data_IF_618786015184
#
_entry.id   IF_618786015184
#
_cell.length_a   1.000
_cell.length_b   1.000
_cell.length_c   1.000
_cell.angle_alpha   90.00
_cell.angle_beta   90.00
_cell.angle_gamma   90.00
#
_symmetry.space_group_name_H-M   'P 1'
#
loop_
_entity.id
_entity.type
_entity.pdbx_description
1 polymer ?
#
# COMPACT_ATOMS: atom_id res chain seq x y z
N UNK A 1 21.70 24.86 -26.70
CA UNK A 1 22.92 23.41 -26.25
C UNK A 1 21.85 22.75 -26.54
N UNK A 2 22.58 21.26 -26.93
CA UNK A 2 21.62 20.41 -27.22
C UNK A 2 22.35 19.95 -25.60
N UNK A 3 21.89 18.31 -24.79
CA UNK A 3 21.61 17.95 -23.95
C UNK A 3 21.96 16.01 -24.06
N UNK A 4 22.88 15.61 -23.63
CA UNK A 4 22.77 14.21 -23.62
C UNK A 4 22.45 13.90 -22.63
N UNK A 5 21.81 12.51 -22.20
CA UNK A 5 21.54 11.84 -21.10
C UNK A 5 21.65 10.54 -21.17
N UNK A 6 23.01 10.20 -20.26
CA UNK A 6 23.61 8.53 -20.41
C UNK A 6 22.65 8.11 -18.98
N UNK A 7 22.24 6.63 -19.38
CA UNK A 7 21.82 6.08 -18.26
C UNK A 7 22.42 4.90 -18.16
N UNK A 8 22.71 3.77 -17.34
CA UNK A 8 23.27 2.80 -16.92
C UNK A 8 22.65 1.79 -15.61
N UNK A 9 22.11 0.84 -15.79
CA UNK A 9 21.99 -0.40 -15.30
C UNK A 9 22.80 -1.01 -14.50
N UNK A 10 23.14 -0.50 -13.43
CA UNK A 10 24.01 -1.65 -12.59
C UNK A 10 23.71 -2.69 -12.23
N UNK A 11 22.12 -3.14 -12.38
CA UNK A 11 21.71 -4.84 -12.53
C UNK A 11 21.77 -5.28 -13.99
N UNK A 12 22.08 -6.77 -13.96
CA UNK A 12 21.70 -7.39 -15.23
C UNK A 12 20.42 -7.54 -15.52
N UNK A 13 19.63 -7.52 -16.58
CA UNK A 13 18.58 -7.73 -16.90
C UNK A 13 18.26 -6.63 -17.63
N UNK A 14 17.18 -6.33 -18.32
CA UNK A 14 16.18 -5.29 -19.03
C UNK A 14 15.09 -5.02 -17.75
N UNK A 15 15.33 -4.05 -17.95
CA UNK A 15 13.94 -2.90 -17.07
C UNK A 15 13.03 -2.14 -18.20
N UNK A 16 11.63 -2.32 -18.19
CA UNK A 16 10.57 -1.71 -19.27
C UNK A 16 9.99 -0.88 -18.54
N UNK A 17 10.18 0.69 -19.54
CA UNK A 17 9.65 1.74 -19.07
C UNK A 17 10.10 2.42 -17.52
N UNK A 18 11.18 2.01 -17.76
CA UNK A 18 11.57 2.60 -15.94
C UNK A 18 11.54 4.31 -15.90
N UNK A 19 11.11 4.92 -14.88
CA UNK A 19 11.14 6.38 -15.13
C UNK A 19 13.00 7.05 -14.15
N UNK A 20 12.91 7.34 -15.43
CA UNK A 20 13.95 8.35 -15.00
C UNK A 20 13.96 9.83 -15.14
N UNK A 21 14.92 10.36 -14.08
CA UNK A 21 14.67 12.08 -13.23
C UNK A 21 15.86 12.60 -13.81
N UNK A 22 16.51 13.88 -14.35
CA UNK A 22 17.15 14.26 -14.76
C UNK A 22 16.96 15.80 -15.21
N UNK A 23 18.19 16.62 -14.78
CA UNK A 23 18.44 18.22 -14.66
C UNK A 23 19.35 18.39 -15.55
N UNK A 24 18.90 19.45 -15.89
CA UNK A 24 19.84 20.20 -17.10
C UNK A 24 19.92 21.38 -16.48
N UNK A 25 20.94 22.35 -16.48
CA UNK A 25 21.51 23.36 -16.29
C UNK A 25 21.21 25.10 -17.22
N UNK A 26 19.55 24.95 -17.26
CA UNK A 26 19.09 26.01 -18.55
C UNK A 26 17.81 25.64 -17.78
N UNK A 27 17.13 27.14 -17.61
CA UNK A 27 15.60 27.39 -17.52
C UNK A 27 15.34 27.13 -19.43
N UNK A 28 14.53 26.10 -18.96
CA UNK A 28 13.55 26.06 -20.10
C UNK A 28 12.30 25.65 -19.34
N UNK A 29 11.19 26.48 -20.40
CA UNK A 29 9.91 26.58 -19.78
C UNK A 29 8.62 25.86 -20.86
N UNK A 30 9.94 25.14 -21.58
CA UNK A 30 8.75 24.31 -22.47
C UNK A 30 8.10 23.35 -21.28
N UNK A 31 6.88 22.79 -21.68
CA UNK A 31 6.55 21.66 -20.43
C UNK A 31 7.04 20.36 -20.95
N UNK A 32 7.15 19.96 -21.80
CA UNK A 32 7.17 18.70 -23.02
C UNK A 32 8.37 19.13 -23.60
N UNK A 33 9.34 18.22 -23.72
CA UNK A 33 10.76 18.10 -24.65
C UNK A 33 10.35 16.63 -25.78
N UNK A 34 10.98 16.59 -26.63
CA UNK A 34 11.39 15.25 -27.02
C UNK A 34 12.90 15.19 -26.59
N UNK A 35 13.03 13.78 -26.67
CA UNK A 35 14.57 13.19 -26.70
C UNK A 35 14.61 12.47 -27.33
N UNK A 36 15.90 11.88 -27.62
CA UNK A 36 15.94 10.93 -29.20
C UNK A 36 17.15 9.87 -28.38
N UNK A 37 16.50 8.53 -28.64
CA UNK A 37 17.66 7.39 -28.47
C UNK A 37 18.87 7.10 -29.47
N UNK A 38 19.31 6.31 -29.69
CA UNK A 38 20.72 6.22 -30.76
C UNK A 38 19.98 5.56 -31.59
N UNK A 39 19.14 4.81 -32.20
CA UNK A 39 18.25 4.45 -33.04
C UNK A 39 16.98 5.30 -33.60
N UNK A 40 17.07 6.97 -32.70
CA UNK A 40 15.95 7.88 -33.61
C UNK A 40 14.64 7.88 -33.13
N UNK A 41 14.65 6.18 -31.71
CA UNK A 41 13.09 6.68 -30.97
C UNK A 41 12.90 7.65 -30.77
N UNK A 42 11.59 8.50 -30.09
CA UNK A 42 11.38 9.67 -29.97
C UNK A 42 10.76 9.68 -28.38
N UNK A 43 11.35 9.46 -27.51
CA UNK A 43 10.78 9.88 -25.89
C UNK A 43 10.43 11.09 -25.26
N UNK A 44 9.40 10.69 -24.75
CA UNK A 44 8.74 12.40 -24.31
C UNK A 44 9.12 12.26 -22.75
N UNK A 45 10.23 13.32 -22.81
CA UNK A 45 10.26 14.41 -21.40
C UNK A 45 9.06 15.05 -21.03
N UNK A 46 8.83 15.22 -19.85
CA UNK A 46 8.19 15.90 -18.51
C UNK A 46 8.61 16.73 -18.04
N UNK A 47 8.49 18.04 -17.76
CA UNK A 47 9.00 19.12 -17.37
C UNK A 47 8.63 19.12 -15.99
N UNK A 48 9.32 18.51 -14.67
CA UNK A 48 8.91 18.89 -13.69
C UNK A 48 8.85 20.41 -12.91
N UNK A 49 7.97 20.53 -12.23
CA UNK A 49 7.84 21.90 -11.82
C UNK A 49 8.66 21.80 -10.42
N UNK A 50 8.56 20.91 -9.54
CA UNK A 50 9.59 20.54 -8.12
C UNK A 50 10.84 20.58 -8.73
N UNK A 51 11.86 21.32 -8.26
CA UNK A 51 13.16 21.50 -8.56
C UNK A 51 13.78 21.97 -9.85
N UNK A 52 12.84 22.37 -10.48
CA UNK A 52 12.70 23.58 -11.49
C UNK A 52 13.05 24.76 -11.24
N UNK A 53 13.79 25.58 -11.67
CA UNK A 53 14.41 27.14 -11.34
C UNK A 53 14.80 28.23 -12.68
N UNK A 54 15.23 29.18 -12.35
CA UNK A 54 15.71 30.19 -13.26
C UNK A 54 16.50 29.85 -13.68
N UNK A 55 18.15 28.67 -12.98
CA UNK A 55 18.91 28.09 -13.79
C UNK A 55 19.25 27.12 -14.07
N UNK A 56 18.29 25.96 -13.48
CA UNK A 56 18.61 24.69 -13.67
C UNK A 56 16.49 24.09 -14.10
N UNK A 57 16.49 23.11 -15.11
CA UNK A 57 15.10 22.43 -15.74
C UNK A 57 15.25 20.65 -14.97
N UNK A 58 14.18 20.18 -14.11
CA UNK A 58 14.30 18.79 -14.34
C UNK A 58 13.05 18.45 -14.91
N UNK A 59 13.42 16.82 -15.56
CA UNK A 59 12.36 16.51 -16.67
C UNK A 59 12.86 14.87 -15.72
N UNK A 60 11.53 14.22 -16.32
CA UNK A 60 11.16 12.93 -16.00
C UNK A 60 10.77 12.06 -17.71
N UNK A 61 11.10 11.15 -17.62
CA UNK A 61 10.90 10.25 -18.73
C UNK A 61 10.65 8.88 -18.63
N UNK A 62 9.72 7.58 -19.14
CA UNK A 62 10.14 6.59 -18.88
C UNK A 62 10.95 5.55 -20.18
N UNK A 63 11.97 4.94 -19.93
CA UNK A 63 12.67 4.25 -20.69
C UNK A 63 12.91 2.68 -20.85
N UNK A 64 13.04 2.08 -22.07
CA UNK A 64 13.40 0.80 -21.69
C UNK A 64 14.91 1.07 -21.84
N UNK A 65 15.69 0.25 -20.83
CA UNK A 65 16.74 -0.02 -20.80
C UNK A 65 17.59 -1.20 -20.46
N UNK A 66 18.09 -1.80 -21.27
CA UNK A 66 19.09 -3.23 -21.18
C UNK A 66 20.89 -2.42 -21.37
N UNK A 67 21.34 -2.76 -19.81
CA UNK A 67 22.21 -2.40 -19.17
C UNK A 67 22.71 -0.48 -19.68
N UNK A 68 22.49 -0.27 -20.60
CA UNK A 68 22.79 1.50 -21.00
C UNK A 68 21.39 1.87 -22.24
N UNK A 69 21.39 2.56 -22.15
CA UNK A 69 21.01 4.15 -22.94
C UNK A 69 21.34 5.25 -23.30
N UNK A 70 20.90 6.00 -24.13
CA UNK A 70 21.24 7.03 -24.32
C UNK A 70 20.12 7.96 -24.91
N UNK A 71 19.79 9.20 -24.28
CA UNK A 71 18.98 10.31 -24.94
C UNK A 71 19.69 11.73 -25.23
N UNK A 72 19.49 11.86 -26.78
CA UNK A 72 19.81 13.18 -27.07
C UNK A 72 18.40 14.27 -26.94
N UNK A 73 18.55 14.90 -25.80
CA UNK A 73 17.52 16.11 -25.46
C UNK A 73 17.16 16.42 -26.99
N UNK A 74 16.22 16.99 -27.27
CA UNK A 74 16.01 17.62 -28.97
C UNK A 74 15.16 18.76 -28.40
N UNK A 75 14.06 19.13 -29.98
CA UNK A 75 13.28 19.74 -29.65
C UNK A 75 11.84 19.86 -28.71
N UNK A 76 11.05 21.31 -28.33
CA UNK A 76 10.49 21.37 -27.44
C UNK A 76 9.22 20.10 -27.97
N UNK A 77 8.12 19.82 -27.74
CA UNK A 77 6.57 19.10 -28.11
C UNK A 77 5.99 20.28 -28.02
N UNK A 78 5.50 20.62 -29.01
CA UNK A 78 4.29 21.52 -29.40
C UNK A 78 3.35 20.97 -29.24
N UNK A 79 2.77 19.58 -29.11
CA UNK A 79 1.41 19.07 -29.62
C UNK A 79 2.05 17.72 -29.32
N UNK A 80 1.08 17.17 -28.28
CA UNK A 80 1.30 15.83 -27.87
C UNK A 80 0.71 14.71 -29.36
N UNK A 81 1.72 13.96 -30.23
CA UNK A 81 0.39 12.92 -31.28
C UNK A 81 -0.39 12.07 -30.25
N UNK A 82 -1.42 12.10 -31.18
CA UNK A 82 -2.40 10.67 -30.81
C UNK A 82 -1.79 9.75 -30.54
N UNK A 83 -0.92 9.29 -31.48
CA UNK A 83 -0.41 7.83 -31.32
C UNK A 83 0.78 7.63 -30.45
N UNK A 84 1.12 8.72 -29.44
CA UNK A 84 1.85 8.33 -28.93
C UNK A 84 2.01 7.52 -27.49
N UNK A 85 2.59 6.23 -27.24
CA UNK A 85 1.87 5.61 -26.00
C UNK A 85 3.21 5.14 -25.95
N UNK A 86 3.41 4.74 -24.38
CA UNK A 86 2.25 4.86 -23.01
C UNK A 86 2.68 6.20 -22.78
N UNK A 87 1.25 7.00 -22.26
CA UNK A 87 1.21 8.23 -21.69
C UNK A 87 -0.17 7.78 -20.52
N UNK A 88 -0.21 8.27 -19.74
CA UNK A 88 -1.27 9.06 -18.36
C UNK A 88 -2.30 9.54 -18.95
N UNK A 89 -3.46 8.99 -18.86
CA UNK A 89 -4.72 9.64 -19.59
C UNK A 89 -5.82 9.49 -18.15
N UNK A 90 -6.53 10.40 -18.11
CA UNK A 90 -7.71 10.24 -16.99
C UNK A 90 -9.10 9.50 -17.58
N UNK A 91 -9.37 8.64 -17.39
CA UNK A 91 -11.06 7.96 -17.39
C UNK A 91 -12.14 8.61 -16.38
N UNK A 92 -13.52 8.13 -16.79
CA UNK A 92 -14.23 8.01 -15.72
C UNK A 92 -14.10 7.84 -14.48
N UNK A 93 -13.82 8.22 -13.33
CA UNK A 93 -14.66 7.42 -11.94
C UNK A 93 -15.42 6.59 -12.35
N UNK A 94 -15.46 5.23 -11.29
CA UNK A 94 -16.38 4.55 -10.87
C UNK A 94 -17.02 4.78 -9.36
N UNK A 95 -16.37 5.42 -8.76
CA UNK A 95 -16.52 5.73 -7.39
C UNK A 95 -16.95 6.90 -6.98
N UNK A 96 -18.12 7.44 -6.34
CA UNK A 96 -18.69 8.49 -6.12
C UNK A 96 -17.69 9.30 -5.47
N UNK A 97 -16.89 9.19 -4.76
CA UNK A 97 -15.37 9.55 -4.37
C UNK A 97 -13.98 9.52 -4.69
N UNK A 98 -14.43 9.09 -6.06
CA UNK A 98 -12.99 8.86 -7.14
C UNK A 98 -12.70 10.51 -6.95
N UNK A 99 -11.20 10.77 -7.15
CA UNK A 99 -10.26 11.94 -6.82
C UNK A 99 -9.86 12.09 -8.51
N UNK A 100 -9.36 10.88 -9.08
CA UNK A 100 -8.74 10.43 -10.41
C UNK A 100 -8.63 8.89 -10.68
N UNK A 101 -9.21 8.87 -11.85
CA UNK A 101 -8.90 7.33 -12.74
C UNK A 101 -8.10 7.54 -13.34
N UNK A 102 -7.09 7.12 -13.83
CA UNK A 102 -5.54 6.78 -14.22
C UNK A 102 -5.52 5.34 -15.21
N UNK A 103 -5.40 6.08 -16.55
CA UNK A 103 -4.67 4.91 -17.44
C UNK A 103 -3.34 5.05 -17.80
N UNK A 104 -2.33 4.58 -17.01
CA UNK A 104 -0.94 4.57 -17.33
C UNK A 104 -0.22 3.92 -18.20
N UNK A 105 -1.18 2.98 -18.69
CA UNK A 105 -0.65 2.24 -20.20
C UNK A 105 -0.21 0.79 -19.44
N UNK A 106 0.30 0.33 -17.87
CA UNK A 106 -0.09 -0.02 -17.18
C UNK A 106 -0.69 -0.94 -16.24
N UNK A 107 -1.27 0.30 -15.88
CA UNK A 107 -2.36 0.15 -14.92
C UNK A 107 -4.14 0.80 -15.62
N UNK A 108 -4.86 0.07 -15.01
CA UNK A 108 -6.28 1.50 -14.59
C UNK A 108 -6.41 1.19 -13.13
N UNK A 109 -6.17 2.46 -12.75
CA UNK A 109 -6.27 2.36 -11.33
C UNK A 109 -7.16 3.82 -10.89
N UNK A 110 -8.00 3.70 -9.83
CA UNK A 110 -8.70 4.88 -9.63
C UNK A 110 -8.06 5.00 -8.05
N UNK A 111 -7.59 6.24 -7.54
CA UNK A 111 -7.46 6.91 -6.22
C UNK A 111 -8.72 7.58 -6.01
N UNK A 112 -9.11 7.26 -4.41
CA UNK A 112 -10.59 7.80 -4.24
C UNK A 112 -9.96 8.56 -2.93
N UNK A 113 -10.55 9.65 -2.30
CA UNK A 113 -10.95 10.51 -1.38
C UNK A 113 -11.84 9.95 0.06
N UNK A 114 -12.11 8.67 -0.44
CA UNK A 114 -13.02 7.91 0.95
C UNK A 114 -14.05 8.94 1.20
N UNK A 115 -15.14 8.66 1.86
CA UNK A 115 -16.19 8.80 2.12
C UNK A 115 -17.05 8.99 3.96
N UNK A 116 -16.07 8.56 4.82
CA UNK A 116 -15.60 8.77 6.42
C UNK A 116 -17.31 7.67 6.65
N UNK A 117 -17.90 6.91 6.44
CA UNK A 117 -19.29 6.40 6.49
C UNK A 117 -18.87 5.06 7.86
N UNK A 118 -17.73 4.58 8.13
CA UNK A 118 -17.68 3.25 8.63
C UNK A 118 -17.86 2.20 7.83
N UNK A 119 -17.73 2.31 6.71
CA UNK A 119 -17.51 0.99 5.95
C UNK A 119 -16.31 0.62 4.72
N UNK A 120 -16.42 -0.14 4.65
CA UNK A 120 -15.40 -0.46 3.38
C UNK A 120 -15.57 -0.15 2.28
N UNK A 121 -16.60 -0.17 1.64
CA UNK A 121 -16.82 1.08 0.42
C UNK A 121 -16.31 2.29 0.84
N UNK A 122 -15.93 3.14 1.95
CA UNK A 122 -15.75 4.70 2.02
C UNK A 122 -14.16 4.81 2.34
N UNK A 123 -13.24 3.71 2.12
CA UNK A 123 -11.91 3.47 2.30
C UNK A 123 -11.72 4.59 1.65
N UNK A 124 -9.85 5.13 1.42
CA UNK A 124 -9.54 5.89 0.61
C UNK A 124 -8.29 5.45 0.33
N UNK A 125 -7.73 6.04 -0.64
CA UNK A 125 -6.68 5.05 -1.39
C UNK A 125 -7.31 4.57 -2.89
N UNK A 126 -6.26 3.75 -2.87
CA UNK A 126 -6.47 2.72 -4.70
C UNK A 126 -7.47 1.45 -4.33
N UNK A 127 -8.88 2.33 -4.88
CA UNK A 127 -10.35 1.30 -4.43
C UNK A 127 -10.26 0.10 -6.29
N UNK A 128 -9.89 0.96 -7.74
CA UNK A 128 -9.79 -0.11 -8.26
C UNK A 128 -8.80 -0.08 -8.70
N UNK A 129 -7.98 -1.43 -9.06
CA UNK A 129 -6.77 -1.62 -9.81
C UNK A 129 -6.57 -2.90 -10.79
N UNK A 130 -6.30 -2.42 -11.83
CA UNK A 130 -6.19 -3.79 -12.55
C UNK A 130 -4.83 -3.34 -13.36
N UNK A 131 -4.10 -4.46 -13.98
CA UNK A 131 -2.97 -4.75 -14.82
C UNK A 131 -4.03 -4.64 -16.24
N UNK A 132 -3.01 -3.80 -17.46
CA UNK A 132 -3.47 -4.29 -18.86
C UNK A 132 -3.11 -5.45 -19.25
N UNK A 133 -1.69 -5.72 -19.18
CA UNK A 133 -1.22 -6.72 -18.97
C UNK A 133 -2.36 -8.08 -19.66
N UNK A 134 -2.70 -8.18 -18.22
CA UNK A 134 -3.39 -9.52 -18.29
C UNK A 134 -5.05 -9.11 -18.29
N UNK A 135 -5.55 -8.22 -17.55
CA UNK A 135 -7.14 -7.28 -17.57
C UNK A 135 -7.70 -7.68 -16.32
N UNK A 136 -7.05 -8.37 -15.45
CA UNK A 136 -6.94 -8.56 -13.70
C UNK A 136 -7.51 -7.50 -12.63
N UNK A 137 -8.58 -7.24 -12.44
CA UNK A 137 -8.83 -6.30 -11.58
C UNK A 137 -9.08 -7.04 -9.77
N UNK A 138 -7.27 -6.63 -9.37
CA UNK A 138 -7.51 -7.04 -8.11
C UNK A 138 -8.47 -6.56 -6.99
N UNK A 139 -9.37 -5.43 -7.37
CA UNK A 139 -10.16 -4.68 -6.03
C UNK A 139 -11.36 -4.35 -7.25
N UNK A 140 -12.08 -5.59 -7.30
CA UNK A 140 -13.52 -5.50 -8.42
C UNK A 140 -14.69 -5.05 -7.51
N UNK A 141 -14.90 -4.62 -6.02
CA UNK A 141 -15.69 -4.32 -5.49
C UNK A 141 -15.78 -2.94 -4.99
N UNK A 142 -14.45 -2.25 -4.78
CA UNK A 142 -14.14 -0.86 -4.30
C UNK A 142 -14.12 -1.23 -2.78
N UNK A 143 -14.69 -2.05 -2.51
CA UNK A 143 -14.91 -2.48 -0.49
C UNK A 143 -13.13 -2.61 -0.15
N UNK A 144 -12.45 -2.97 -0.44
CA UNK A 144 -11.03 -2.42 -0.31
C UNK A 144 -10.02 -1.94 -1.00
N UNK A 145 -9.06 -1.60 -0.17
CA UNK A 145 -8.33 -0.31 -0.90
C UNK A 145 -6.61 -1.00 -0.86
N UNK A 146 -5.75 -0.40 -1.32
CA UNK A 146 -4.06 -0.50 -1.59
C UNK A 146 -3.46 1.02 -0.76
N UNK A 147 -3.28 0.80 0.26
CA UNK A 147 -2.30 1.95 0.65
C UNK A 147 -3.02 2.67 1.70
N UNK A 148 -3.95 1.72 2.60
CA UNK A 148 -4.29 2.60 3.82
C UNK A 148 -3.32 1.89 5.13
N UNK A 149 -3.55 2.90 5.99
CA UNK A 149 -2.40 2.84 7.10
C UNK A 149 -2.58 3.22 8.71
N UNK A 150 -2.77 2.34 9.26
CA UNK A 150 -3.57 1.72 10.52
C UNK A 150 -2.71 2.10 12.00
N UNK A 151 -2.18 0.94 12.06
CA UNK A 151 -1.02 1.34 13.66
C UNK A 151 -0.36 2.18 13.59
N UNK A 152 -0.18 2.75 14.98
CA UNK A 152 -0.73 2.60 16.23
C UNK A 152 -2.42 3.18 16.24
N UNK A 153 -2.48 4.11 15.72
CA UNK A 153 -3.33 5.08 15.73
C UNK A 153 -4.66 4.44 15.34
N UNK A 154 -4.95 2.94 14.99
CA UNK A 154 -6.55 2.49 14.52
C UNK A 154 -6.29 0.87 15.58
N UNK A 155 -5.88 0.51 16.43
CA UNK A 155 -5.63 -0.34 17.09
C UNK A 155 -6.87 -0.52 18.18
N UNK A 156 -7.20 -2.09 18.47
CA UNK A 156 -8.03 -2.46 19.35
C UNK A 156 -7.71 -1.11 20.87
N UNK A 157 -6.72 -1.13 21.62
CA UNK A 157 -6.00 -0.49 22.41
C UNK A 157 -6.27 1.18 22.57
N UNK A 158 -6.36 1.50 21.32
CA UNK A 158 -6.98 2.72 20.94
C UNK A 158 -8.42 2.85 21.17
N UNK A 159 -9.17 2.26 20.70
CA UNK A 159 -10.56 1.85 20.72
C UNK A 159 -10.54 2.36 19.18
N UNK A 160 -9.60 2.30 18.34
CA UNK A 160 -10.43 3.04 16.79
C UNK A 160 -10.07 1.94 15.61
N UNK A 161 -10.58 1.38 15.15
CA UNK A 161 -10.40 0.35 13.96
C UNK A 161 -10.93 0.79 12.50
N UNK A 162 -10.07 0.74 11.37
CA UNK A 162 -10.21 1.28 9.85
C UNK A 162 -9.82 2.58 10.01
N UNK A 163 -8.76 3.03 9.85
CA UNK A 163 -8.79 4.27 9.34
C UNK A 163 -9.53 5.10 8.28
N UNK A 164 -9.55 4.22 6.67
CA UNK A 164 -9.87 4.40 5.42
C UNK A 164 -11.39 4.75 5.70
N UNK A 165 -12.29 4.56 6.39
CA UNK A 165 -13.49 3.73 6.30
C UNK A 165 -13.74 5.10 7.03
N UNK A 166 -13.40 5.92 8.14
CA UNK A 166 -13.70 6.90 9.15
C UNK A 166 -13.37 8.53 8.69
N UNK A 167 -12.41 8.72 8.04
CA UNK A 167 -11.74 9.50 7.55
C UNK A 167 -11.80 10.34 6.09
N UNK A 168 -12.36 11.40 5.69
CA UNK A 168 -12.45 11.74 4.36
C UNK A 168 -10.90 12.59 4.52
N UNK A 169 -10.27 12.20 3.16
CA UNK A 169 -8.55 12.58 2.40
C UNK A 169 -8.84 13.76 2.13
N UNK A 170 -8.06 15.28 1.80
CA UNK A 170 -8.09 15.92 0.64
C UNK A 170 -6.57 15.06 -0.11
N UNK A 171 -7.10 15.48 -1.66
CA UNK A 171 -5.83 15.35 -2.27
C UNK A 171 -5.10 16.47 -3.14
N UNK A 172 -4.17 16.91 -3.26
CA UNK A 172 -3.81 17.85 -4.38
C UNK A 172 -2.42 17.44 -4.99
N UNK A 173 -2.80 17.75 -6.52
CA UNK A 173 -2.00 17.50 -7.20
C UNK A 173 -1.07 18.94 -7.42
N UNK A 174 0.18 17.59 -7.53
CA UNK A 174 1.86 18.13 -7.08
C UNK A 174 2.29 17.81 -8.25
N UNK A 175 2.39 17.39 -9.07
CA UNK A 175 2.58 16.95 -10.61
C UNK A 175 1.61 16.26 -11.48
N UNK A 176 1.26 17.12 -12.71
CA UNK A 176 0.60 16.20 -13.48
C UNK A 176 0.91 16.58 -15.22
N UNK A 177 0.99 15.56 -15.77
CA UNK A 177 1.54 15.52 -16.94
C UNK A 177 1.53 13.84 -17.95
N UNK A 178 1.73 13.83 -19.08
CA UNK A 178 1.40 12.37 -19.88
C UNK A 178 2.61 11.71 -19.60
N UNK A 179 3.36 12.02 -18.69
CA UNK A 179 5.01 11.16 -18.48
C UNK A 179 4.20 10.60 -17.11
N UNK A 180 4.10 11.35 -16.03
CA UNK A 180 4.39 11.21 -14.48
C UNK A 180 3.15 12.30 -14.11
N UNK A 181 2.40 11.16 -12.83
CA UNK A 181 1.48 11.90 -11.87
C UNK A 181 1.99 11.71 -10.74
N UNK A 182 2.00 12.76 -9.83
CA UNK A 182 1.89 12.98 -8.10
C UNK A 182 0.80 13.63 -7.74
N UNK A 183 0.53 12.93 -6.64
CA UNK A 183 -0.50 13.38 -5.52
C UNK A 183 -0.28 13.26 -4.37
N UNK A 184 -0.31 14.44 -3.83
CA UNK A 184 -0.39 14.06 -1.92
C UNK A 184 -1.76 14.41 -1.47
N UNK A 185 -1.69 12.92 -0.76
CA UNK A 185 -3.34 12.75 0.17
C UNK A 185 -2.82 13.26 1.45
N UNK A 186 -3.65 14.11 2.30
CA UNK A 186 -3.71 14.50 3.13
C UNK A 186 -4.76 14.45 4.16
N UNK A 187 -4.48 14.12 5.45
CA UNK A 187 -6.22 14.03 6.07
C UNK A 187 -5.47 14.02 7.85
N UNK A 188 -6.47 14.10 8.69
CA UNK A 188 -6.41 14.14 10.10
C UNK A 188 -6.23 12.86 10.85
N UNK A 189 -5.81 12.23 11.95
CA UNK A 189 -6.08 11.51 12.24
C UNK A 189 -7.12 11.22 13.24
N UNK A 190 -8.43 10.73 13.52
CA UNK A 190 -9.43 10.73 14.11
C UNK A 190 -8.95 10.23 15.40
N UNK A 191 -9.02 11.13 16.51
CA UNK A 191 -9.03 10.79 18.17
C UNK A 191 -9.41 9.61 18.44
N UNK A 192 -8.52 8.99 19.32
CA UNK A 192 -8.70 7.50 19.90
C UNK A 192 -9.26 7.82 21.59
N UNK A 193 -8.36 6.52 22.28
CA UNK A 193 -8.94 6.46 23.27
C UNK A 193 -7.09 6.86 24.36
N UNK A 194 -5.80 6.67 23.03
CA UNK A 194 -4.51 7.14 23.81
C UNK A 194 -4.24 8.58 23.98
N UNK A 195 -4.19 9.50 24.66
CA UNK A 195 -3.93 10.57 24.97
C UNK A 195 -2.71 11.08 23.67
N UNK A 196 -1.33 10.01 23.80
CA UNK A 196 -0.58 10.58 23.09
C UNK A 196 -0.80 10.51 21.87
N UNK A 197 -1.67 9.73 21.16
CA UNK A 197 -2.36 9.94 19.66
C UNK A 197 -2.65 10.89 18.88
N UNK A 198 -3.81 11.46 19.72
CA UNK A 198 -4.56 12.61 19.89
C UNK A 198 -3.79 13.85 18.65
N UNK A 199 -4.69 14.48 18.10
CA UNK A 199 -3.85 15.53 17.44
C UNK A 199 -3.10 14.96 16.11
N UNK A 200 -3.18 14.46 15.47
CA UNK A 200 -2.23 13.77 14.39
C UNK A 200 -2.78 13.97 12.84
N UNK A 201 -1.87 14.14 12.11
CA UNK A 201 -2.15 14.50 11.09
C UNK A 201 -0.87 13.16 9.94
N UNK A 202 -1.64 13.05 9.17
CA UNK A 202 -0.59 12.32 7.73
C UNK A 202 -0.36 12.93 6.63
N UNK A 203 0.38 12.48 5.65
CA UNK A 203 0.25 12.27 4.15
C UNK A 203 0.93 11.63 3.54
N UNK A 204 0.16 11.00 2.70
CA UNK A 204 0.79 9.93 1.53
C UNK A 204 0.80 10.80 0.28
N UNK A 205 2.43 10.44 -0.05
CA UNK A 205 2.66 10.50 -1.82
C UNK A 205 2.72 9.77 -2.53
N UNK A 206 2.05 9.83 -3.84
CA UNK A 206 1.46 9.19 -4.49
C UNK A 206 2.33 9.06 -6.01
N UNK A 207 3.15 8.52 -6.53
CA UNK A 207 3.72 8.61 -7.89
C UNK A 207 2.89 7.72 -8.74
N UNK A 208 2.76 7.97 -10.21
CA UNK A 208 2.62 6.70 -11.31
C UNK A 208 3.08 7.49 -12.33
N UNK A 209 3.64 6.58 -13.41
CA UNK A 209 4.64 6.52 -14.46
C UNK A 209 3.84 5.63 -15.67
N UNK A 210 4.11 6.53 -16.98
CA UNK A 210 3.33 6.19 -18.62
C UNK A 210 4.21 5.09 -18.30
N UNK A 211 3.48 3.69 -18.46
CA UNK A 211 4.06 2.30 -18.74
C UNK A 211 4.67 2.11 -17.93
N UNK A 212 5.40 2.29 -16.68
CA UNK A 212 6.21 1.54 -15.54
C UNK A 212 5.20 0.46 -15.01
N UNK A 213 5.30 -0.85 -14.88
CA UNK A 213 4.93 -1.50 -13.81
C UNK A 213 4.97 -1.51 -12.56
N UNK A 214 5.45 -0.56 -11.80
CA UNK A 214 5.01 -0.23 -10.68
C UNK A 214 4.80 1.55 -10.33
N UNK A 215 4.21 1.55 -9.23
CA UNK A 215 4.06 2.63 -8.37
C UNK A 215 4.53 3.06 -7.16
N UNK A 216 4.94 4.16 -6.84
CA UNK A 216 5.72 4.50 -5.59
C UNK A 216 4.35 5.03 -4.43
N UNK A 217 4.88 5.28 -3.46
CA UNK A 217 4.27 5.47 -2.20
C UNK A 217 5.10 5.84 -0.87
N UNK A 218 4.82 6.80 0.08
CA UNK A 218 5.39 7.27 1.05
C UNK A 218 4.72 7.83 2.04
N UNK A 219 4.99 7.53 3.31
CA UNK A 219 4.26 7.98 4.79
C UNK A 219 4.74 8.55 5.49
N UNK A 220 4.05 9.97 5.48
CA UNK A 220 4.45 10.86 6.77
C UNK A 220 3.36 11.15 7.68
N UNK A 221 3.83 11.21 8.98
CA UNK A 221 2.96 11.50 10.02
C UNK A 221 3.38 12.27 11.05
N UNK A 222 2.48 12.90 12.07
CA UNK A 222 3.54 13.80 12.71
C UNK A 222 3.53 13.18 14.08
N UNK A 223 4.80 13.37 14.46
CA UNK A 223 5.84 12.47 15.75
C UNK A 223 4.43 11.84 16.70
N UNK A 224 4.84 10.50 17.10
CA UNK A 224 4.04 10.03 17.97
C UNK A 224 5.52 8.80 19.22
N UNK A 225 5.13 8.87 20.17
CA UNK A 225 5.41 7.69 20.75
C UNK A 225 4.26 7.13 21.63
N UNK A 226 4.19 5.92 21.47
CA UNK A 226 3.10 5.21 22.21
C UNK A 226 3.60 3.65 22.79
N UNK A 227 3.15 2.63 23.65
CA UNK A 227 3.10 1.34 23.62
C UNK A 227 2.00 0.74 23.63
N UNK A 228 2.20 -0.55 22.24
CA UNK A 228 1.49 -1.17 21.85
C UNK A 228 1.41 -2.68 22.35
N UNK A 229 0.77 -3.96 22.94
CA UNK A 229 0.91 -4.61 23.47
C UNK A 229 2.40 -4.85 24.22
N UNK A 230 2.39 -3.53 24.97
CA UNK A 230 3.70 -3.85 25.91
C UNK A 230 4.84 -3.54 25.28
N UNK A 231 5.17 -3.10 23.92
CA UNK A 231 6.35 -2.70 23.10
C UNK A 231 6.21 -1.43 22.81
N UNK A 232 7.46 -0.62 22.99
CA UNK A 232 7.27 1.12 22.86
C UNK A 232 7.11 1.11 21.13
N UNK A 233 6.42 1.72 20.96
CA UNK A 233 6.58 1.87 19.12
C UNK A 233 6.80 3.20 19.14
N UNK A 234 7.70 3.73 18.27
CA UNK A 234 8.16 5.22 17.72
C UNK A 234 7.99 5.63 16.81
N UNK A 235 7.44 6.22 16.07
CA UNK A 235 7.47 6.97 15.02
C UNK A 235 6.75 5.49 13.69
N UNK A 236 6.22 4.30 14.08
CA UNK A 236 5.74 3.05 13.18
C UNK A 236 5.05 2.85 12.93
N UNK A 237 4.16 2.98 11.55
CA UNK A 237 2.43 2.67 11.22
C UNK A 237 2.75 1.36 10.75
N UNK A 238 1.18 0.99 10.69
CA UNK A 238 0.97 -0.45 9.59
C UNK A 238 0.11 -0.11 8.37
N UNK A 239 0.70 0.05 7.38
CA UNK A 239 0.40 -0.02 5.87
C UNK A 239 0.06 -1.50 5.92
N UNK A 240 -1.25 -1.16 5.37
CA UNK A 240 -2.31 -2.75 4.85
C UNK A 240 -2.68 -2.84 3.31
N UNK A 241 -2.10 -3.70 2.80
CA UNK A 241 -2.46 -3.97 0.80
C UNK A 241 -3.74 -4.59 1.35
N UNK A 242 -5.00 -4.32 0.40
CA UNK A 242 -6.37 -5.32 0.47
C UNK A 242 -6.33 -6.10 -0.55
N UNK A 243 -7.02 -7.11 -1.17
CA UNK A 243 -7.29 -8.09 -2.25
C UNK A 243 -8.10 -8.67 -2.43
N UNK A 244 -8.83 -8.70 -3.38
CA UNK A 244 -10.46 -9.01 -3.53
C UNK A 244 -10.40 -10.73 -4.76
N UNK A 245 -10.01 -11.99 -4.15
CA UNK A 245 -10.13 -13.54 -5.00
C UNK A 245 -11.82 -13.38 -5.31
N UNK A 246 -12.33 -13.04 -4.51
CA UNK A 246 -13.96 -13.53 -4.27
C UNK A 246 -14.38 -14.66 -3.64
N UNK A 247 -15.22 -15.39 -3.24
CA UNK A 247 -15.59 -16.46 -2.11
C UNK A 247 -14.92 -17.57 -2.78
N UNK A 248 -14.47 -18.70 -2.59
CA UNK A 248 -13.34 -19.90 -2.79
C UNK A 248 -12.20 -19.70 -3.36
N UNK A 249 -12.07 -18.43 -3.99
CA UNK A 249 -10.84 -18.22 -4.80
C UNK A 249 -9.72 -16.50 -3.74
N UNK A 250 -8.20 -17.07 -4.10
CA UNK A 250 -7.51 -16.18 -3.89
C UNK A 250 -6.90 -15.28 -4.96
N UNK A 251 -6.40 -13.94 -4.78
CA UNK A 251 -5.78 -13.32 -6.11
C UNK A 251 -3.91 -13.88 -5.69
N UNK A 252 -3.71 -14.20 -4.54
CA UNK A 252 -1.86 -14.40 -4.38
C UNK A 252 -2.36 -15.59 -3.38
N UNK A 253 -1.68 -16.93 -3.69
CA UNK A 253 -2.05 -17.83 -3.11
C UNK A 253 -0.62 -18.35 -2.23
N UNK A 254 0.26 -17.56 -2.69
CA UNK A 254 1.96 -17.75 -1.90
C UNK A 254 2.22 -16.38 -1.54
N UNK A 255 3.40 -16.35 -0.15
CA UNK A 255 4.00 -15.35 0.22
C UNK A 255 5.43 -15.87 -0.03
N UNK A 256 6.31 -14.70 -0.30
CA UNK A 256 7.95 -14.48 0.23
C UNK A 256 8.20 -13.69 0.50
N UNK A 257 9.61 -13.84 1.17
CA UNK A 257 10.57 -12.68 1.75
C UNK A 257 12.23 -12.72 0.86
N UNK A 258 12.53 -11.87 0.53
CA UNK A 258 14.07 -12.24 -0.22
C UNK A 258 15.31 -12.44 0.83
N UNK A 259 15.64 -14.01 0.72
CA UNK A 259 16.46 -14.64 1.47
C UNK A 259 15.61 -15.24 2.46
N UNK A 260 14.92 -15.82 2.18
CA UNK A 260 13.63 -16.93 2.97
C UNK A 260 12.43 -16.27 3.72
N UNK A 261 11.59 -16.84 4.10
CA UNK A 261 10.84 -16.51 4.83
C UNK A 261 10.63 -17.30 6.63
N UNK A 262 10.88 -16.20 6.97
CA UNK A 262 11.07 -16.66 8.60
C UNK A 262 9.86 -16.36 9.55
N UNK A 263 8.55 -17.20 10.12
CA UNK A 263 7.21 -16.91 10.19
C UNK A 263 6.98 -17.59 11.64
N UNK A 264 6.02 -16.92 12.08
CA UNK A 264 4.79 -17.89 13.21
C UNK A 264 3.79 -17.84 12.86
N UNK A 265 3.17 -19.03 12.39
CA UNK A 265 1.51 -19.36 11.89
C UNK A 265 0.66 -19.17 12.93
N UNK A 266 -0.38 -18.85 12.46
CA UNK A 266 -2.02 -17.94 13.52
C UNK A 266 -1.44 -17.30 13.73
N UNK A 267 -2.88 -16.41 14.14
CA UNK A 267 -3.32 -15.57 14.40
C UNK A 267 -3.91 -15.50 16.32
N UNK A 268 -3.36 -15.86 17.42
CA UNK A 268 -3.76 -15.85 18.62
C UNK A 268 -4.19 -14.35 19.15
N UNK A 269 -4.60 -12.86 18.24
CA UNK A 269 -5.03 -12.65 18.87
C UNK A 269 -6.57 -11.96 18.21
N UNK A 270 -6.66 -12.54 17.33
CA UNK A 270 -7.76 -12.88 16.13
C UNK A 270 -8.72 -13.69 16.93
N UNK A 271 -8.30 -14.61 17.47
CA UNK A 271 -9.12 -16.07 18.34
C UNK A 271 -9.76 -15.44 19.89
N UNK A 272 -8.46 -14.70 20.45
CA UNK A 272 -9.55 -13.38 21.54
C UNK A 272 -10.17 -12.90 21.47
N UNK A 273 -10.22 -12.28 20.40
CA UNK A 273 -11.28 -10.98 19.80
C UNK A 273 -12.50 -11.37 19.42
N UNK A 274 -12.77 -12.88 18.74
CA UNK A 274 -13.98 -13.73 18.83
C UNK A 274 -14.68 -13.89 20.00
N UNK A 275 -13.57 -14.74 20.96
CA UNK A 275 -13.79 -14.73 22.45
C UNK A 275 -14.81 -13.66 23.16
N UNK A 276 -14.15 -12.88 22.92
CA UNK A 276 -14.31 -11.55 23.49
C UNK A 276 -15.24 -11.00 22.94
N UNK A 277 -15.53 -10.83 21.43
CA UNK A 277 -16.71 -10.44 21.02
C UNK A 277 -18.31 -11.10 21.74
N UNK A 278 -17.99 -12.46 21.69
CA UNK A 278 -19.00 -13.64 21.99
C UNK A 278 -19.44 -13.25 23.14
N UNK A 279 -18.69 -12.75 24.61
CA UNK A 279 -19.19 -12.70 26.02
C UNK A 279 -19.74 -11.19 25.77
N UNK A 280 -19.28 -10.30 25.02
CA UNK A 280 -19.75 -8.69 25.23
C UNK A 280 -21.62 -8.72 24.85
N UNK A 281 -21.46 -9.18 23.78
CA UNK A 281 -22.80 -9.75 23.08
C UNK A 281 -23.47 -10.54 23.81
N UNK A 282 -23.06 -11.28 24.68
CA UNK A 282 -24.20 -12.02 25.90
C UNK A 282 -24.26 -10.83 26.62
N UNK A 283 -23.46 -10.81 27.47
CA UNK A 283 -23.11 -10.16 29.20
C UNK A 283 -23.04 -9.00 28.69
N UNK A 284 -22.89 -7.99 28.31
CA UNK A 284 -23.48 -6.22 28.40
C UNK A 284 -24.87 -6.07 28.60
N UNK A 285 -25.56 -5.57 29.45
CA UNK A 285 -26.90 -5.50 29.67
C UNK A 285 -27.36 -3.81 29.70
N UNK A 286 -26.26 -3.19 29.65
CA UNK A 286 -26.38 -1.55 29.15
C UNK A 286 -27.13 -1.26 27.66
N UNK A 287 -28.07 -1.52 27.71
CA UNK A 287 -28.72 -1.63 25.94
C UNK A 287 -28.93 0.19 25.53
N UNK A 288 -27.81 -0.19 24.22
CA UNK A 288 -27.43 1.17 23.55
C UNK A 288 -28.75 0.48 22.29
N UNK A 289 -29.23 1.20 21.55
CA UNK A 289 -30.21 0.67 19.89
C UNK A 289 -28.97 -0.12 19.16
N UNK A 290 -28.12 0.81 19.49
CA UNK A 290 -26.69 0.12 18.66
C UNK A 290 -26.54 -1.33 18.91
N UNK A 291 -26.23 -1.69 20.06
CA UNK A 291 -25.87 -2.44 20.44
C UNK A 291 -27.24 -3.72 20.67
N UNK A 292 -28.15 -3.79 20.23
CA UNK A 292 -29.16 -4.45 19.58
C UNK A 292 -29.10 -5.11 18.61
N UNK A 293 -28.80 -3.90 17.62
CA UNK A 293 -28.44 -3.95 16.20
C UNK A 293 -27.24 -4.84 15.60
N UNK A 294 -26.07 -4.80 15.87
CA UNK A 294 -24.70 -5.60 16.95
C UNK A 294 -24.76 -6.46 17.17
N UNK A 295 -26.00 -7.05 18.06
CA UNK A 295 -26.44 -8.26 18.56
C UNK A 295 -27.52 -9.14 17.47
N UNK A 296 -27.81 -8.74 16.70
CA UNK A 296 -28.63 -9.21 15.93
C UNK A 296 -27.87 -9.65 14.75
N UNK A 297 -26.74 -8.65 14.11
CA UNK A 297 -25.83 -8.63 13.15
C UNK A 297 -24.37 -9.97 13.29
N UNK A 298 -24.45 -10.10 14.32
CA UNK A 298 -23.49 -11.08 15.18
C UNK A 298 -24.23 -12.27 15.65
N UNK A 299 -25.33 -12.34 15.49
CA UNK A 299 -26.44 -13.40 15.81
C UNK A 299 -25.88 -15.26 15.36
N UNK A 300 -25.16 -14.95 13.70
CA UNK A 300 -24.48 -16.06 13.36
C UNK A 300 -22.76 -15.33 13.04
N UNK A 301 -22.03 -15.67 14.35
CA UNK A 301 -21.21 -15.04 13.95
C UNK A 301 -20.10 -16.15 13.26
N UNK A 302 -20.42 -16.98 12.56
CA UNK A 302 -19.32 -17.35 12.01
C UNK A 302 -19.56 -16.69 10.48
N UNK A 303 -20.75 -16.39 9.96
CA UNK A 303 -21.00 -15.64 8.98
C UNK A 303 -20.89 -14.11 9.09
N UNK A 304 -20.64 -13.55 9.94
CA UNK A 304 -20.69 -12.18 10.01
C UNK A 304 -19.10 -11.60 9.63
N UNK A 305 -19.24 -10.31 8.57
CA UNK A 305 -18.01 -9.75 8.23
C UNK A 305 -16.77 -9.45 9.31
N UNK A 306 -15.73 -9.77 9.45
CA UNK A 306 -14.64 -9.73 10.34
C UNK A 306 -14.35 -8.37 10.93
N UNK A 307 -14.56 -6.88 10.23
CA UNK A 307 -15.55 -5.57 10.85
C UNK A 307 -15.79 -5.63 11.89
N UNK A 308 -16.99 -6.29 11.90
CA UNK A 308 -18.20 -6.13 12.93
C UNK A 308 -17.11 -6.63 14.18
N UNK A 309 -16.73 -7.46 14.33
CA UNK A 309 -15.93 -8.01 15.66
C UNK A 309 -15.34 -6.30 16.21
N UNK A 310 -14.78 -5.59 15.10
CA UNK A 310 -14.02 -4.74 15.57
C UNK A 310 -14.63 -3.62 15.76
N UNK A 311 -15.85 -2.99 14.85
CA UNK A 311 -16.88 -2.23 15.12
C UNK A 311 -17.47 -2.15 16.38
N UNK A 312 -17.72 -3.25 17.17
CA UNK A 312 -17.85 -2.63 18.27
C UNK A 312 -17.03 -2.70 19.57
N UNK A 313 -15.67 -2.26 19.47
CA UNK A 313 -15.09 -1.96 20.34
C UNK A 313 -14.74 -0.37 19.77
N UNK A 314 -15.45 0.19 18.78
CA UNK A 314 -14.87 1.41 18.02
C UNK A 314 -15.42 2.34 18.95
N UNK A 315 -14.67 3.70 19.81
CA UNK A 315 -15.21 4.39 20.57
C UNK A 315 -16.21 5.29 19.40
N UNK A 316 -15.63 5.56 19.00
CA UNK A 316 -16.53 6.20 17.37
C UNK A 316 -18.06 6.06 17.44
N UNK A 317 -17.94 4.44 16.98
CA UNK A 317 -19.44 4.12 16.87
C UNK A 317 -20.31 4.13 18.29
N UNK A 318 -19.40 4.48 19.35
CA UNK A 318 -20.36 4.35 20.83
C UNK A 318 -21.13 3.51 21.32
N UNK A 319 -20.85 1.91 20.47
CA UNK A 319 -21.75 0.50 20.87
C UNK A 319 -21.87 0.81 22.58
N UNK A 320 -20.49 1.15 22.79
CA UNK A 320 -19.31 0.40 24.45
C UNK A 320 -19.50 1.74 25.24
N UNK A 321 -19.36 2.00 26.67
CA UNK A 321 -18.98 3.30 26.95
C UNK A 321 -16.84 2.79 26.65
N UNK A 322 -16.43 4.14 26.77
CA UNK A 322 -14.88 3.64 26.99
C UNK A 322 -14.00 2.94 27.52
N UNK A 323 -14.75 2.88 28.93
CA UNK A 323 -14.11 1.86 30.04
C UNK A 323 -14.59 0.43 29.98
N UNK A 324 -15.25 0.35 29.03
CA UNK A 324 -15.97 -0.86 28.61
C UNK A 324 -15.10 -1.37 27.75
N UNK A 325 -14.96 -0.39 26.84
CA UNK A 325 -13.76 -0.80 25.48
C UNK A 325 -12.34 -1.28 26.42
N UNK A 326 -12.28 -0.32 27.64
CA UNK A 326 -10.38 -0.39 27.72
C UNK A 326 -10.49 -1.77 28.38
N UNK A 327 -11.46 -1.79 29.32
CA UNK A 327 -11.69 -3.62 30.34
C UNK A 327 -11.61 -5.06 29.60
N UNK A 328 -12.22 -4.61 28.25
CA UNK A 328 -12.18 -5.44 27.44
C UNK A 328 -11.40 -5.69 26.99
N UNK A 329 -10.79 -5.10 26.02
CA UNK A 329 -9.44 -5.21 25.17
C UNK A 329 -8.15 -5.12 25.80
N UNK A 330 -8.21 -4.91 27.36
CA UNK A 330 -7.28 -5.10 28.06
C UNK A 330 -6.70 -6.90 28.58
N UNK A 331 -8.24 -7.37 28.65
CA UNK A 331 -8.16 -9.09 28.11
C UNK A 331 -7.73 -9.53 27.01
N UNK A 332 -8.19 -9.06 26.28
CA UNK A 332 -7.74 -9.66 24.74
C UNK A 332 -6.28 -9.41 24.60
N UNK A 333 -5.99 -8.22 25.07
CA UNK A 333 -4.69 -8.05 24.45
C UNK A 333 -3.37 -9.08 25.45
N UNK A 334 -3.53 -9.05 26.72
CA UNK A 334 -2.92 -9.58 28.01
C UNK A 334 -2.92 -11.25 27.68
N UNK A 335 -4.13 -11.31 27.26
CA UNK A 335 -3.99 -13.10 27.21
C UNK A 335 -3.45 -13.22 25.56
N UNK A 336 -3.96 -12.50 24.64
CA UNK A 336 -2.90 -12.50 23.18
C UNK A 336 -1.59 -12.66 23.43
N UNK A 337 -0.58 -11.55 24.27
CA UNK A 337 0.21 -11.25 24.79
C UNK A 337 1.06 -12.64 24.62
N UNK A 338 0.39 -13.45 26.10
CA UNK A 338 0.82 -14.56 26.24
C UNK A 338 1.04 -15.75 25.22
N UNK A 339 -0.36 -15.91 24.95
CA UNK A 339 -0.59 -16.80 23.81
C UNK A 339 0.79 -16.47 22.75
N UNK A 340 0.76 -15.68 22.39
CA UNK A 340 1.88 -14.49 20.66
C UNK A 340 3.54 -14.95 21.21
N UNK A 341 3.82 -15.20 22.73
CA UNK A 341 5.06 -15.44 23.43
C UNK A 341 5.68 -16.93 24.00
N UNK A 342 4.73 -17.54 23.79
CA UNK A 342 4.58 -18.95 24.55
C UNK A 342 5.45 -20.16 23.43
N UNK A 343 5.91 -20.77 23.80
CA UNK A 343 6.66 -21.62 22.64
C UNK A 343 6.41 -22.71 21.97
N UNK A 344 4.56 -22.55 21.48
CA UNK A 344 3.17 -23.80 21.54
C UNK A 344 3.66 -23.52 19.79
N UNK A 345 3.90 -22.02 19.28
CA UNK A 345 3.93 -21.46 17.92
C UNK A 345 5.52 -21.78 17.60
N UNK A 346 6.36 -22.52 17.41
CA UNK A 346 7.56 -22.48 16.63
C UNK A 346 7.59 -21.40 15.24
N UNK A 347 9.04 -20.90 14.99
CA UNK A 347 9.18 -20.13 14.38
C UNK A 347 10.04 -21.07 13.31
N UNK A 348 9.54 -20.75 12.00
CA UNK A 348 9.53 -21.96 10.47
C UNK A 348 10.27 -20.68 9.81
N UNK A 349 11.10 -21.31 9.24
CA UNK A 349 12.02 -20.96 8.44
C UNK A 349 12.36 -21.84 7.21
N UNK A 350 11.97 -21.01 5.86
CA UNK A 350 12.18 -22.03 4.60
C UNK A 350 12.11 -21.24 3.81
N UNK A 351 13.35 -21.81 2.68
CA UNK A 351 13.50 -20.80 1.55
C UNK A 351 12.36 -21.08 0.37
N UNK A 352 11.34 -22.21 0.47
CA UNK A 352 10.18 -22.17 -0.22
C UNK A 352 9.00 -21.17 0.02
N UNK A 353 8.36 -20.76 -1.39
CA UNK A 353 7.07 -19.78 -0.55
C UNK A 353 5.89 -20.76 0.10
N UNK A 354 5.56 -19.58 0.44
CA UNK A 354 4.89 -20.07 2.10
C UNK A 354 2.99 -20.30 1.43
N UNK A 355 2.45 -21.37 1.60
CA UNK A 355 0.95 -21.48 1.67
C UNK A 355 0.34 -20.92 3.22
N UNK A 356 -0.12 -19.58 2.67
CA UNK A 356 -0.61 -18.98 3.64
C UNK A 356 -1.57 -19.85 4.27
N UNK A 357 -2.62 -20.15 3.38
CA UNK A 357 -4.09 -20.25 3.22
C UNK A 357 -4.34 -22.03 4.23
N UNK A 358 -3.02 -22.43 3.72
CA UNK A 358 -2.87 -23.92 4.20
C UNK A 358 -2.50 -23.83 5.83
N UNK A 359 -2.71 -22.73 6.39
CA UNK A 359 -1.70 -22.53 8.14
C UNK A 359 -3.30 -22.07 8.79
N UNK A 360 -2.86 -22.03 10.01
CA UNK A 360 -3.60 -21.82 11.04
C UNK A 360 -4.35 -20.28 11.25
N UNK A 361 -5.90 -20.52 10.92
CA UNK A 361 -6.15 -19.35 10.61
C UNK A 361 -5.88 -18.01 9.48
N UNK A 362 -5.61 -19.30 8.26
CA UNK A 362 -5.15 -18.48 7.20
C UNK A 362 -4.30 -17.02 7.40
N UNK A 363 -3.52 -17.24 8.32
CA UNK A 363 -2.51 -15.94 8.31
C UNK A 363 -0.92 -16.81 9.16
N UNK A 364 0.00 -15.33 8.91
CA UNK A 364 1.34 -15.78 9.13
C UNK A 364 1.85 -14.68 10.11
N UNK A 365 2.85 -14.48 10.90
CA UNK A 365 3.69 -13.28 11.15
C UNK A 365 4.78 -13.89 10.60
N UNK A 366 5.67 -13.17 9.23
CA UNK A 366 6.86 -12.56 8.99
C UNK A 366 7.40 -11.89 9.97
N UNK A 367 8.87 -12.30 10.31
CA UNK A 367 9.82 -11.36 10.94
C UNK A 367 10.37 -10.39 9.87
N UNK A 368 11.25 -9.50 9.89
CA UNK A 368 11.92 -8.99 8.94
C UNK A 368 12.05 -8.57 7.62
N UNK A 369 11.78 -7.35 7.00
CA UNK A 369 12.21 -7.91 5.40
C UNK A 369 11.89 -6.05 4.75
N UNK A 370 12.34 -6.33 3.43
CA UNK A 370 12.73 -4.99 2.91
C UNK A 370 11.61 -5.65 1.75
N UNK A 371 11.80 -6.67 1.44
CA UNK A 371 11.47 -6.89 -0.23
C UNK A 371 10.63 -8.49 0.02
N UNK A 372 9.60 -8.11 -0.48
CA UNK A 372 8.25 -9.11 0.06
C UNK A 372 7.68 -9.48 -1.75
N UNK A 373 6.58 -10.68 -1.82
CA UNK A 373 5.97 -10.80 -2.50
C UNK A 373 4.98 -11.22 -2.54
N UNK A 374 3.36 -11.22 -3.03
CA UNK A 374 2.43 -12.16 -2.88
C UNK A 374 2.61 -12.75 -4.42
N UNK A 375 2.11 -13.74 -4.92
CA UNK A 375 1.67 -13.81 -5.91
C UNK A 375 1.23 -15.41 -6.23
N UNK A 376 0.44 -15.82 -7.27
CA UNK A 376 -0.73 -16.67 -8.41
C UNK A 376 0.34 -18.11 -8.37
N UNK A 377 0.38 -18.61 -7.98
CA UNK A 377 1.18 -20.16 -8.76
C UNK A 377 0.92 -20.15 -10.37
N UNK A 378 -0.66 -20.13 -10.75
CA UNK A 378 -0.86 -20.84 -11.56
C UNK A 378 -1.10 -19.70 -12.82
N UNK A 379 -0.88 -18.15 -12.39
CA UNK A 379 -1.30 -17.16 -13.98
C UNK A 379 -0.05 -16.63 -13.46
N UNK A 380 0.83 -17.03 -12.35
CA UNK A 380 2.29 -16.11 -12.73
C UNK A 380 2.14 -14.55 -11.90
N UNK A 381 1.07 -13.90 -11.73
CA UNK A 381 0.84 -12.98 -11.43
C UNK A 381 1.42 -12.38 -9.86
N UNK A 382 1.89 -11.09 -9.72
CA UNK A 382 2.85 -11.30 -8.48
C UNK A 382 2.63 -9.65 -8.30
N UNK A 383 2.23 -9.40 -6.81
CA UNK A 383 3.02 -7.91 -6.44
C UNK A 383 4.01 -8.26 -5.49
N UNK A 384 5.02 -7.29 -5.79
CA UNK A 384 6.14 -7.36 -5.34
C UNK A 384 6.35 -5.98 -4.59
N UNK A 385 6.99 -5.60 -3.31
CA UNK A 385 7.31 -4.47 -3.04
C UNK A 385 8.43 -4.13 -1.96
N UNK A 386 9.02 -3.34 -2.02
CA UNK A 386 10.09 -2.92 -1.58
C UNK A 386 9.98 -1.46 -1.12
N UNK A 387 10.70 -1.82 0.40
CA UNK A 387 10.39 -0.24 1.40
C UNK A 387 12.01 0.23 1.71
N UNK A 388 12.31 1.14 1.61
CA UNK A 388 13.65 1.46 1.69
C UNK A 388 14.16 2.08 3.09
N UNK A 389 13.66 1.02 4.28
CA UNK A 389 13.79 0.25 5.36
C UNK A 389 13.24 -0.75 5.14
N UNK A 390 13.32 -2.04 6.31
CA UNK A 390 12.78 -3.37 6.49
C UNK A 390 11.55 -2.47 7.42
N UNK A 391 10.11 -3.53 7.44
CA UNK A 391 9.29 -3.57 8.32
C UNK A 391 9.92 -4.30 9.07
N UNK A 392 9.48 -4.62 10.32
CA UNK A 392 10.20 -5.64 11.56
C UNK A 392 9.30 -6.61 11.88
N UNK A 393 8.02 -6.33 11.21
CA UNK A 393 7.47 -7.48 10.90
C UNK A 393 6.36 -7.31 9.81
N UNK A 394 5.32 -8.60 9.48
CA UNK A 394 4.42 -8.59 8.94
C UNK A 394 3.30 -9.39 9.13
N UNK A 395 2.36 -8.88 9.17
CA UNK A 395 0.48 -9.87 9.16
C UNK A 395 0.02 -9.83 7.90
N UNK A 396 0.48 -11.45 7.33
CA UNK A 396 0.23 -11.73 5.86
C UNK A 396 -1.06 -12.93 6.08
N UNK A 397 -2.52 -12.52 5.53
CA UNK A 397 -3.89 -13.31 5.16
C UNK A 397 -4.16 -13.82 3.89
N UNK A 398 -4.61 -15.30 3.72
CA UNK A 398 -4.53 -15.62 2.65
C UNK A 398 -5.89 -16.32 2.76
N UNK A 399 -7.39 -15.43 3.06
CA UNK A 399 -8.76 -16.19 3.48
C UNK A 399 -8.91 -16.70 2.13
N UNK A 400 -9.16 -17.92 1.92
CA UNK A 400 -9.61 -18.38 0.48
C UNK A 400 -11.20 -18.44 0.74
N UNK A 401 -11.87 -18.39 2.00
CA UNK A 401 -12.74 -18.64 1.87
C UNK A 401 -14.21 -17.42 1.79
N UNK A 402 -13.27 -15.69 2.32
CA UNK A 402 -13.46 -14.76 2.01
C UNK A 402 -13.29 -14.42 0.37
N UNK A 403 -11.83 -14.91 0.09
CA UNK A 403 -11.13 -14.63 -0.65
C UNK A 403 -10.33 -13.33 -0.32
N UNK A 404 -10.44 -13.04 0.72
CA UNK A 404 -9.42 -11.33 1.34
C UNK A 404 -7.93 -12.04 1.62
N UNK A 405 -7.29 -10.83 0.71
CA UNK A 405 -5.91 -11.26 0.95
C UNK A 405 -5.27 -9.71 1.54
N UNK A 406 -4.06 -10.17 2.39
CA UNK A 406 -3.58 -8.68 2.63
C UNK A 406 -2.02 -8.83 3.28
N UNK A 407 -1.48 -8.15 2.77
CA UNK A 407 0.07 -7.59 3.61
C UNK A 407 -0.13 -6.34 4.13
N UNK A 408 0.33 -6.98 5.65
CA UNK A 408 0.24 -5.61 6.29
C UNK A 408 1.63 -5.71 7.14
N UNK A 409 1.83 -4.58 7.88
CA UNK A 409 3.21 -4.16 8.02
C UNK A 409 3.27 -4.51 9.56
N UNK A 410 2.69 -4.89 10.02
CA UNK A 410 2.13 -4.81 11.58
C UNK A 410 2.55 -6.84 11.49
N UNK A 411 3.22 -6.84 12.80
CA UNK A 411 3.29 -7.89 13.90
C UNK A 411 2.42 -8.15 15.00
N UNK A 412 2.78 -8.88 15.43
CA UNK A 412 0.81 -9.70 16.31
C UNK A 412 0.75 -8.74 17.20
N UNK A 413 -0.54 -8.99 17.81
CA UNK A 413 -1.39 -7.82 18.42
C UNK A 413 -1.08 -6.42 17.59
N UNK A 414 -1.31 -6.40 16.57
CA UNK A 414 -1.79 -5.17 15.50
C UNK A 414 -0.36 -4.11 15.76
N UNK A 415 0.84 -4.40 16.20
CA UNK A 415 1.79 -4.06 16.59
C UNK A 415 2.61 -2.91 15.22
N UNK A 416 2.69 -2.00 15.47
CA UNK A 416 2.81 -1.59 13.86
C UNK A 416 4.60 -1.72 13.77
N UNK A 417 4.93 -1.74 12.50
CA UNK A 417 6.51 -2.16 12.39
C UNK A 417 7.09 -1.51 10.86
N UNK A 418 6.14 -0.71 10.38
CA UNK A 418 6.64 -0.44 8.99
C UNK A 418 7.31 1.37 9.90
N UNK A 419 8.76 2.05 9.94
CA UNK A 419 9.00 3.19 10.05
C UNK A 419 8.12 4.16 9.27
N UNK A 420 7.95 5.50 9.56
CA UNK A 420 7.33 6.43 9.07
C UNK A 420 8.21 7.40 8.13
N UNK A 421 8.20 7.73 7.05
CA UNK A 421 8.76 8.33 6.07
C UNK A 421 9.46 7.16 4.47
N UNK A 422 9.23 6.02 5.41
CA UNK A 422 9.47 4.81 3.92
C UNK A 422 9.13 5.12 2.79
N UNK A 423 9.97 5.01 1.51
CA UNK A 423 9.69 5.40 0.31
C UNK A 423 9.20 3.56 0.01
N UNK A 424 7.98 2.84 -0.46
CA UNK A 424 7.45 2.27 -1.13
C UNK A 424 7.52 2.01 -2.25
N UNK A 425 7.75 0.76 -3.19
CA UNK A 425 7.71 0.78 -4.55
C UNK A 425 7.04 -0.39 -4.63
N UNK A 426 5.49 -0.63 -5.60
CA UNK A 426 5.34 -1.71 -5.75
C UNK A 426 4.74 -2.02 -6.66
N UNK A 427 5.42 -3.14 -7.28
CA UNK A 427 5.36 -3.66 -8.86
C UNK A 427 4.50 -4.89 -8.58
N UNK A 428 3.57 -4.79 -10.14
CA UNK A 428 2.57 -5.84 -10.39
C UNK A 428 2.45 -5.92 -11.82
N UNK A 429 2.54 -7.66 -12.08
CA UNK A 429 2.81 -8.11 -13.09
C UNK A 429 3.14 -9.44 -13.05
N UNK A 430 3.50 -10.38 -14.63
CA UNK A 430 3.98 -11.69 -14.41
C UNK A 430 4.93 -11.79 -14.01
N UNK A 431 5.24 -11.79 -12.42
CA UNK A 431 6.82 -11.55 -12.12
C UNK A 431 7.18 -12.90 -10.95
N UNK A 432 6.14 -13.62 -11.10
CA UNK A 432 6.52 -15.04 -9.91
C UNK A 432 7.77 -15.24 -9.98
N UNK A 433 7.76 -15.87 -11.46
CA UNK A 433 8.95 -16.61 -11.68
C UNK A 433 10.57 -15.91 -11.29
N UNK A 434 10.44 -14.40 -11.35
CA UNK A 434 11.47 -13.38 -11.59
C UNK A 434 11.55 -12.35 -10.36
N UNK A 435 10.72 -12.13 -9.39
CA UNK A 435 10.48 -11.60 -8.42
C UNK A 435 11.43 -10.62 -8.07
N UNK A 436 12.37 -11.57 -7.27
CA UNK A 436 13.61 -11.04 -6.54
C UNK A 436 14.17 -10.12 -7.84
N UNK A 437 14.58 -10.30 -9.11
CA UNK A 437 15.01 -9.75 -10.21
C UNK A 437 14.38 -8.08 -9.81
N UNK A 438 12.58 -8.09 -9.94
CA UNK A 438 12.00 -7.26 -10.24
C UNK A 438 12.39 -6.43 -8.15
N UNK A 439 12.67 -7.05 -7.30
CA UNK A 439 12.56 -6.23 -5.80
C UNK A 439 13.95 -5.65 -6.37
N UNK A 440 15.04 -6.40 -6.36
CA UNK A 440 16.32 -6.22 -6.80
C UNK A 440 16.54 -4.67 -7.55
N UNK A 441 15.41 -4.56 -8.91
CA UNK A 441 15.37 -3.45 -9.57
C UNK A 441 14.47 -2.17 -8.90
N UNK A 442 13.64 -2.39 -8.52
CA UNK A 442 13.08 -1.39 -7.43
C UNK A 442 13.91 -0.39 -6.24
N UNK A 443 14.82 -1.73 -5.52
CA UNK A 443 16.07 -0.94 -4.57
C UNK A 443 16.63 -0.40 -5.56
N UNK A 444 17.29 -0.19 -6.40
CA UNK A 444 18.43 -0.07 -7.40
C UNK A 444 18.21 1.02 -8.22
N UNK A 445 18.36 2.30 -7.90
CA UNK A 445 18.12 3.37 -9.39
C UNK A 445 19.21 3.41 -10.40
N UNK A 446 18.76 3.50 -11.70
CA UNK A 446 19.77 3.81 -12.99
C UNK A 446 20.50 5.08 -12.33
N UNK A 447 21.78 4.95 -12.55
CA UNK A 447 22.81 6.02 -12.82
C UNK A 447 22.50 6.58 -14.08
N UNK A 448 21.96 8.05 -13.92
CA UNK A 448 21.68 9.27 -14.78
C UNK A 448 22.58 10.27 -15.04
N UNK A 449 23.29 10.65 -16.02
CA UNK A 449 24.59 11.73 -15.95
C UNK A 449 23.92 12.51 -17.35
N UNK A 450 23.86 13.81 -16.89
CA UNK A 450 23.72 14.44 -18.07
C UNK A 450 24.95 15.33 -18.51
N UNK A 451 25.79 15.22 -19.74
CA UNK A 451 26.60 16.03 -20.63
C UNK A 451 25.90 16.97 -21.52
N UNK A 452 26.53 18.20 -21.72
CA UNK A 452 26.55 19.47 -22.64
C UNK A 452 27.27 18.81 -23.62
N UNK A 453 26.44 18.90 -25.56
CA UNK A 453 26.86 18.83 -26.27
C UNK A 453 27.44 19.97 -27.17
#
# INVERSE_FOLDING_TARGET
MTYRIRIEDPLNGARVREPIVFTVNAAIDAPLLWAKTDDGEKILCQRLNQGSNALQTRFVATVDVNQTATLDLAEACETLPADIAPVISEKQGRETDCFVRLDTGAFDLELCSGKAEGLGSSKWGLRHFRALSDGFELLPSGNNAIGGFYGPFFTPENGLINPPEHTMVEIEIIEKGPVMHHYRMHGQIPDGLLDELKGKSFSIDWTFYAGTPFFERRYDVTPFQTVINGRSVTNKITVGDEFEGGKGKLVFDRFAAYGGTRYRAGDPYAGELVDMVADTVRTVKSGSAKLEEFRAELADMESAHWDLYWRLFCAWEGVLSDDEIRDRLAQVCASAHVKADLNDREWIITDEPVDVSALPHETIFPGPANKTVEFDQESGRAMVWWTSKASGAFQIVQRKQSGWVNWGSNGENECPELPVGVDIKTAYGPFAERWMQIADQLETALNVSVEVL
#
